data_IF_643577583313
#
_entry.id   IF_643577583313
#
_cell.length_a   1.000
_cell.length_b   1.000
_cell.length_c   1.000
_cell.angle_alpha   90.00
_cell.angle_beta   90.00
_cell.angle_gamma   90.00
#
_symmetry.space_group_name_H-M   'P 1'
#
loop_
_entity.id
_entity.type
_entity.pdbx_description
1 polymer ?
#
# COMPACT_ATOMS: atom_id res chain seq x y z
N UNK A 1 -39.33 -26.75 -15.74
CA UNK A 1 -40.20 -26.91 -14.41
C UNK A 1 -39.32 -28.02 -13.25
N UNK A 2 -38.69 -28.20 -12.36
CA UNK A 2 -37.48 -28.92 -12.25
C UNK A 2 -38.72 -29.44 -10.84
N UNK A 3 -38.55 -30.60 -10.82
CA UNK A 3 -39.09 -31.44 -10.30
C UNK A 3 -38.83 -31.58 -8.75
N UNK A 4 -39.69 -32.17 -7.55
CA UNK A 4 -39.73 -31.81 -6.42
C UNK A 4 -38.96 -32.94 -5.68
N UNK A 5 -38.72 -34.08 -6.49
CA UNK A 5 -37.89 -35.10 -6.56
C UNK A 5 -36.38 -35.42 -7.06
N UNK A 6 -36.13 -34.30 -7.51
CA UNK A 6 -34.74 -34.72 -8.12
C UNK A 6 -33.44 -33.90 -6.63
N UNK A 7 -33.02 -35.29 -6.14
CA UNK A 7 -31.62 -35.16 -5.19
C UNK A 7 -30.31 -34.53 -5.48
N UNK A 8 -30.34 -33.48 -5.64
CA UNK A 8 -29.40 -31.97 -6.39
C UNK A 8 -28.49 -32.62 -4.89
N UNK A 9 -27.27 -32.86 -4.72
CA UNK A 9 -26.35 -32.71 -3.95
C UNK A 9 -25.19 -31.27 -4.10
N UNK A 10 -24.79 -30.71 -3.31
CA UNK A 10 -24.40 -29.96 -3.45
C UNK A 10 -22.63 -30.24 -3.41
N UNK A 11 -22.17 -30.19 -4.31
CA UNK A 11 -20.52 -30.94 -4.81
C UNK A 11 -19.54 -29.65 -3.68
N UNK A 12 -19.54 -28.64 -3.97
CA UNK A 12 -18.53 -28.06 -3.47
C UNK A 12 -18.36 -26.10 -3.47
N UNK A 13 -17.98 -25.28 -2.56
CA UNK A 13 -18.32 -23.94 -2.60
C UNK A 13 -16.93 -23.46 -3.51
N UNK A 14 -17.02 -22.25 -4.20
CA UNK A 14 -15.69 -21.38 -4.79
C UNK A 14 -16.04 -20.32 -4.46
N UNK A 15 -14.67 -19.74 -3.19
CA UNK A 15 -14.71 -18.82 -2.70
C UNK A 15 -14.43 -17.40 -3.74
N UNK A 16 -14.53 -16.46 -3.45
CA UNK A 16 -14.14 -15.20 -4.21
C UNK A 16 -12.59 -15.20 -3.97
N UNK A 17 -11.78 -15.46 -4.70
CA UNK A 17 -10.03 -14.61 -4.90
C UNK A 17 -9.96 -13.16 -4.92
N UNK A 18 -10.53 -12.57 -5.55
CA UNK A 18 -10.17 -11.16 -5.25
C UNK A 18 -10.36 -10.50 -3.51
N UNK A 19 -9.50 -10.86 -2.78
CA UNK A 19 -8.98 -10.61 -1.59
C UNK A 19 -8.23 -9.14 -1.59
N UNK A 20 -8.29 -8.50 -0.50
CA UNK A 20 -7.22 -7.68 0.18
C UNK A 20 -5.47 -7.84 0.32
N UNK A 21 -4.47 -7.30 -0.45
CA UNK A 21 -3.61 -7.75 -0.08
C UNK A 21 -2.78 -6.85 0.40
N UNK A 22 -2.03 -7.27 1.29
CA UNK A 22 -1.35 -5.72 2.35
C UNK A 22 0.38 -5.66 2.34
N UNK A 23 1.05 -5.57 0.88
CA UNK A 23 2.24 -6.22 1.06
C UNK A 23 3.08 -4.97 1.18
N UNK A 24 2.38 -3.61 0.67
CA UNK A 24 2.93 -2.38 0.89
C UNK A 24 3.25 -1.94 2.29
N UNK A 25 1.87 -2.46 2.50
CA UNK A 25 1.70 -2.38 4.22
C UNK A 25 2.66 -2.83 5.08
N UNK A 26 2.65 -4.44 4.73
CA UNK A 26 3.99 -5.03 5.43
C UNK A 26 5.38 -4.76 5.10
N UNK A 27 5.58 -4.55 4.07
CA UNK A 27 7.09 -4.04 4.11
C UNK A 27 7.69 -2.71 4.29
N UNK A 28 6.72 -1.96 4.21
CA UNK A 28 7.03 -0.29 4.31
C UNK A 28 6.39 0.51 5.47
N UNK A 29 5.44 -0.29 6.31
CA UNK A 29 4.96 0.35 7.00
C UNK A 29 4.36 -0.70 8.33
N UNK A 30 5.78 -1.09 8.95
CA UNK A 30 5.53 -2.22 9.88
C UNK A 30 4.78 -1.65 11.36
N UNK A 31 4.76 -0.38 11.69
CA UNK A 31 4.57 0.24 12.63
C UNK A 31 2.93 0.52 13.38
N UNK A 32 2.61 0.30 13.93
CA UNK A 32 1.20 0.50 14.46
C UNK A 32 0.99 0.89 15.54
N UNK A 33 0.39 2.71 15.48
CA UNK A 33 -0.03 3.12 16.49
C UNK A 33 -1.36 3.43 16.90
N UNK A 34 -1.69 3.46 17.89
CA UNK A 34 -3.20 4.04 18.55
C UNK A 34 -3.11 4.87 19.10
N UNK A 35 -3.93 6.10 19.14
CA UNK A 35 -3.87 6.85 19.68
C UNK A 35 -5.31 7.55 20.19
N UNK A 36 -5.55 7.96 21.24
CA UNK A 36 -6.68 8.35 21.92
C UNK A 36 -6.96 9.55 21.81
N UNK A 37 -6.35 10.32 21.09
CA UNK A 37 -6.51 11.72 20.60
C UNK A 37 -7.14 11.52 19.03
N UNK A 38 -7.92 12.64 18.78
CA UNK A 38 -8.38 12.39 17.17
C UNK A 38 -7.02 13.09 16.06
N UNK A 39 -5.96 13.47 16.95
CA UNK A 39 -4.89 13.79 16.22
C UNK A 39 -3.70 12.84 16.31
N UNK A 40 -2.59 12.57 15.05
CA UNK A 40 -1.57 11.62 15.56
C UNK A 40 -0.26 12.60 14.87
N UNK A 41 0.45 12.75 16.33
CA UNK A 41 1.39 13.94 16.18
C UNK A 41 2.78 12.08 15.78
N UNK A 42 4.08 12.72 15.02
CA UNK A 42 5.22 12.48 14.59
C UNK A 42 6.63 12.98 14.47
N UNK A 43 7.00 12.98 15.37
CA UNK A 43 7.93 13.57 15.63
C UNK A 43 9.33 12.70 14.71
N UNK A 44 9.56 13.75 13.27
CA UNK A 44 10.79 13.42 12.49
C UNK A 44 12.00 13.95 12.99
N UNK A 45 12.98 13.53 13.15
CA UNK A 45 14.21 14.16 13.39
C UNK A 45 15.03 14.15 11.87
N UNK A 46 15.18 15.18 11.93
CA UNK A 46 15.73 16.14 9.98
C UNK A 46 17.42 16.18 10.52
N UNK A 47 17.97 15.42 10.41
CA UNK A 47 19.32 15.49 10.30
C UNK A 47 19.76 16.20 9.19
N UNK A 48 20.80 17.30 9.49
CA UNK A 48 22.01 17.96 8.56
C UNK A 48 23.10 17.41 8.50
N UNK A 49 23.83 17.27 7.40
CA UNK A 49 25.11 16.80 7.31
C UNK A 49 26.04 18.71 6.97
N UNK A 50 26.06 18.59 8.31
CA UNK A 50 26.63 20.10 8.88
C UNK A 50 28.48 19.92 8.91
N UNK A 51 29.00 20.36 8.54
CA UNK A 51 30.47 20.44 8.74
C UNK A 51 31.08 21.67 9.93
N UNK A 52 31.69 21.05 10.83
CA UNK A 52 32.87 22.03 11.63
C UNK A 52 33.29 22.94 11.38
N UNK A 53 33.00 24.48 11.37
CA UNK A 53 34.08 25.34 11.18
C UNK A 53 35.29 25.34 11.29
N UNK A 54 36.11 25.59 10.54
CA UNK A 54 37.67 26.14 10.83
C UNK A 54 37.84 27.28 11.69
N UNK A 55 38.33 27.23 13.19
CA UNK A 55 38.70 28.56 13.74
C UNK A 55 40.43 28.99 13.52
N UNK A 56 40.89 29.95 13.55
CA UNK A 56 42.40 30.18 14.48
C UNK A 56 42.72 30.29 15.55
N UNK A 57 43.28 29.03 16.45
CA UNK A 57 43.53 29.14 18.29
C UNK A 57 43.37 30.40 18.52
N UNK A 58 43.49 31.70 18.14
CA UNK A 58 43.90 33.37 18.62
C UNK A 58 42.36 34.02 18.35
N UNK A 59 41.19 33.05 18.15
CA UNK A 59 39.95 33.85 18.18
C UNK A 59 38.70 32.81 18.61
N UNK A 60 38.03 33.60 18.80
CA UNK A 60 36.78 32.81 19.86
C UNK A 60 36.26 31.70 18.59
N UNK A 61 35.96 30.50 18.82
CA UNK A 61 34.71 29.66 18.66
C UNK A 61 33.46 30.31 17.86
N UNK A 62 33.11 29.65 17.14
CA UNK A 62 32.22 30.37 16.42
C UNK A 62 30.54 29.29 16.33
N UNK A 63 29.51 30.04 16.87
CA UNK A 63 28.24 28.87 17.54
C UNK A 63 27.74 27.83 16.33
N UNK A 64 27.77 26.94 16.62
CA UNK A 64 26.90 25.90 15.67
C UNK A 64 25.50 25.39 16.64
N UNK A 65 24.84 25.80 15.45
CA UNK A 65 23.31 25.57 15.56
C UNK A 65 23.01 24.05 16.21
N UNK A 66 22.21 23.57 17.16
CA UNK A 66 21.77 22.60 17.73
C UNK A 66 20.98 21.72 16.68
N UNK A 67 20.97 20.55 16.67
CA UNK A 67 19.76 19.48 15.75
C UNK A 67 18.31 20.04 16.11
N UNK A 68 17.96 19.78 15.69
CA UNK A 68 16.40 20.28 15.74
C UNK A 68 15.39 19.50 15.14
N UNK A 69 14.11 19.21 15.53
CA UNK A 69 13.52 18.12 15.71
C UNK A 69 11.66 18.64 15.01
N UNK A 70 11.29 18.17 13.92
CA UNK A 70 10.20 18.80 13.51
C UNK A 70 9.22 17.82 13.67
N UNK A 71 8.01 18.52 14.26
CA UNK A 71 6.73 17.52 15.06
C UNK A 71 5.48 18.24 13.40
N UNK A 72 4.88 16.89 13.31
CA UNK A 72 3.80 16.97 12.13
C UNK A 72 2.76 16.42 13.07
N UNK A 73 1.42 17.39 13.30
CA UNK A 73 0.54 16.81 13.71
C UNK A 73 -0.58 15.99 12.12
N UNK A 74 -1.02 15.07 12.47
CA UNK A 74 -2.11 14.83 11.39
C UNK A 74 -3.46 14.12 12.12
N UNK A 75 -4.46 14.60 11.31
CA UNK A 75 -5.90 14.08 11.82
C UNK A 75 -5.93 13.03 10.67
N UNK A 76 -6.16 11.33 11.22
CA UNK A 76 -6.79 10.77 10.20
C UNK A 76 -8.29 10.49 9.91
N UNK A 77 -8.60 10.07 8.61
CA UNK A 77 -9.64 10.31 8.05
C UNK A 77 -10.65 9.17 8.88
N UNK A 78 -12.08 9.37 8.80
CA UNK A 78 -12.85 8.16 9.66
C UNK A 78 -13.49 7.64 8.43
N UNK A 79 -13.43 6.15 8.93
CA UNK A 79 -14.19 5.40 7.44
C UNK A 79 -15.18 5.00 8.56
N UNK A 80 -16.50 4.93 7.93
CA UNK A 80 -17.99 3.93 8.48
C UNK A 80 -18.24 3.27 7.00
N UNK A 81 -18.68 2.05 7.76
CA UNK A 81 -19.28 0.97 6.51
C UNK A 81 -20.35 0.43 7.17
N UNK A 82 -21.59 0.85 6.55
CA UNK A 82 -22.79 0.62 7.87
C UNK A 82 -23.54 -0.27 6.55
N UNK A 83 -23.73 -1.22 6.35
CA UNK A 83 -24.57 -2.55 6.20
C UNK A 83 -25.43 -2.65 7.24
N UNK A 84 -26.63 -3.25 6.36
CA UNK A 84 -27.90 -3.28 6.06
C UNK A 84 -28.28 -4.82 5.94
N UNK A 85 -27.54 -6.22 6.83
CA UNK A 85 -27.75 -7.44 6.01
C UNK A 85 -29.51 -8.06 5.46
N UNK A 86 -29.24 -8.73 4.57
CA UNK A 86 -30.55 -9.17 3.75
C UNK A 86 -31.43 -9.82 5.08
N UNK A 87 -32.28 -9.12 5.59
CA UNK A 87 -33.73 -9.99 6.28
C UNK A 87 -33.74 -11.15 5.63
N UNK A 88 -33.50 -12.17 4.25
CA UNK A 88 -33.59 -12.72 4.04
C UNK A 88 -32.87 -14.29 4.08
N UNK A 89 -31.87 -13.83 4.21
CA UNK A 89 -30.40 -14.74 4.00
C UNK A 89 -30.38 -15.45 5.22
N UNK A 90 -30.69 -15.35 6.19
CA UNK A 90 -30.88 -16.28 7.38
C UNK A 90 -31.75 -17.67 7.43
N UNK A 91 -33.11 -16.72 6.73
CA UNK A 91 -34.18 -18.52 6.02
C UNK A 91 -33.54 -18.91 4.96
N UNK A 92 -32.73 -18.25 3.90
CA UNK A 92 -33.14 -18.95 2.33
C UNK A 92 -31.16 -19.83 3.24
N UNK A 93 -31.11 -20.75 2.45
CA UNK A 93 -29.95 -21.90 2.54
C UNK A 93 -28.59 -20.76 1.94
N UNK A 94 -27.50 -21.30 3.04
CA UNK A 94 -26.00 -20.49 3.15
C UNK A 94 -25.28 -21.02 1.91
N UNK A 95 -24.17 -20.30 1.79
CA UNK A 95 -23.30 -20.30 0.10
C UNK A 95 -22.49 -22.30 1.20
N UNK A 96 -22.53 -23.13 0.71
CA UNK A 96 -21.60 -24.07 1.37
C UNK A 96 -22.87 -25.79 2.25
N UNK A 97 -24.07 -25.15 2.04
CA UNK A 97 -24.92 -25.65 3.11
C UNK A 97 -25.85 -26.74 2.27
N UNK A 98 -25.52 -28.00 2.90
CA UNK A 98 -26.66 -29.24 2.00
C UNK A 98 -27.62 -28.77 1.64
N UNK A 99 -28.06 -29.67 0.84
CA UNK A 99 -29.38 -29.36 0.22
C UNK A 99 -29.86 -30.23 1.17
N UNK A 100 -30.81 -29.79 2.15
CA UNK A 100 -32.01 -30.27 2.92
C UNK A 100 -32.01 -29.28 4.27
N UNK A 101 -30.52 -28.45 3.85
CA UNK A 101 -30.59 -27.41 5.40
C UNK A 101 -29.44 -28.43 6.70
N UNK A 102 -28.74 -27.65 7.61
CA UNK A 102 -28.23 -28.22 8.33
C UNK A 102 -28.32 -27.43 9.40
N UNK A 103 -27.99 -26.06 9.20
CA UNK A 103 -27.92 -24.76 10.78
C UNK A 103 -29.36 -24.43 10.26
N UNK A 104 -29.37 -24.30 11.72
CA UNK A 104 -30.71 -23.31 12.32
C UNK A 104 -30.58 -22.00 11.80
N UNK A 105 -31.87 -20.94 11.79
CA UNK A 105 -31.66 -19.97 11.33
C UNK A 105 -31.09 -18.81 11.83
N UNK A 106 -30.89 -18.97 13.02
CA UNK A 106 -30.11 -18.45 14.42
C UNK A 106 -28.21 -18.38 13.85
N UNK A 107 -27.56 -19.37 13.84
CA UNK A 107 -26.64 -19.72 13.27
C UNK A 107 -26.24 -19.48 11.39
N UNK A 108 -27.23 -19.38 10.92
CA UNK A 108 -27.05 -18.99 9.65
C UNK A 108 -26.96 -17.34 9.81
N UNK A 109 -27.79 -16.62 10.44
CA UNK A 109 -27.67 -15.08 10.70
C UNK A 109 -26.36 -14.94 11.45
N UNK A 110 -25.68 -15.66 12.13
CA UNK A 110 -24.62 -15.51 12.86
C UNK A 110 -23.16 -15.64 11.45
N UNK A 111 -23.36 -16.40 10.80
CA UNK A 111 -22.14 -16.84 9.96
C UNK A 111 -22.36 -15.61 8.74
N UNK A 112 -23.65 -15.18 8.05
CA UNK A 112 -23.71 -14.50 7.54
C UNK A 112 -22.96 -13.14 7.80
N UNK A 113 -23.08 -12.57 9.40
CA UNK A 113 -22.62 -11.50 9.88
C UNK A 113 -21.13 -11.63 10.29
N UNK A 114 -20.50 -12.41 9.95
CA UNK A 114 -19.54 -13.11 10.07
C UNK A 114 -19.00 -12.60 8.53
N UNK A 115 -19.56 -12.96 7.64
CA UNK A 115 -19.07 -12.90 6.17
C UNK A 115 -18.89 -11.57 5.93
N UNK A 116 -20.31 -10.36 6.43
CA UNK A 116 -19.87 -9.33 6.07
C UNK A 116 -19.48 -8.39 7.17
N UNK A 117 -19.02 -8.80 8.14
CA UNK A 117 -17.76 -8.24 8.65
C UNK A 117 -16.08 -8.70 8.29
N UNK A 118 -16.00 -9.82 7.57
CA UNK A 118 -14.86 -10.09 7.32
C UNK A 118 -14.61 -9.22 6.01
N UNK A 119 -15.54 -8.89 4.53
CA UNK A 119 -15.70 -8.16 3.81
C UNK A 119 -15.61 -6.59 4.04
N UNK A 120 -16.05 -6.23 5.57
CA UNK A 120 -15.82 -4.77 5.86
C UNK A 120 -14.01 -4.90 6.49
N UNK A 121 -13.39 -5.42 7.46
CA UNK A 121 -12.18 -5.72 7.07
C UNK A 121 -11.73 -5.40 5.90
N UNK A 122 -11.65 -6.14 5.09
CA UNK A 122 -11.41 -6.17 3.43
C UNK A 122 -10.86 -5.12 3.01
N UNK A 123 -12.04 -4.54 2.74
CA UNK A 123 -12.38 -3.27 2.17
C UNK A 123 -11.30 -1.79 3.30
N UNK A 124 -11.14 -1.97 4.38
CA UNK A 124 -10.45 -1.33 5.22
C UNK A 124 -9.04 -1.84 4.63
N UNK A 125 -8.32 -2.53 4.62
CA UNK A 125 -7.39 -3.15 4.44
C UNK A 125 -7.21 -2.73 2.75
N UNK A 126 -8.09 -2.76 2.20
CA UNK A 126 -7.18 -2.05 0.90
C UNK A 126 -7.57 -0.95 0.95
N UNK A 127 -8.03 0.01 2.05
CA UNK A 127 -7.80 1.51 1.97
C UNK A 127 -6.66 1.88 2.42
N UNK A 128 -6.02 1.23 3.89
CA UNK A 128 -4.82 0.87 3.87
C UNK A 128 -3.97 0.83 2.86
N UNK A 129 -3.98 -0.30 1.95
CA UNK A 129 -2.98 -0.61 1.15
C UNK A 129 -3.00 0.82 0.39
N UNK A 130 -4.49 1.67 -0.42
CA UNK A 130 -4.23 2.47 -1.27
C UNK A 130 -3.88 3.40 -0.64
N UNK A 131 -3.71 4.14 0.69
CA UNK A 131 -3.31 5.23 1.32
C UNK A 131 -1.68 4.50 1.00
N UNK A 132 -0.67 3.26 1.45
CA UNK A 132 0.82 3.02 1.33
C UNK A 132 1.02 3.52 -0.08
N UNK A 133 0.68 2.88 -0.86
CA UNK A 133 0.28 3.34 -2.28
C UNK A 133 0.52 4.73 -2.79
N UNK A 134 -0.16 5.48 -2.23
CA UNK A 134 -0.51 6.58 -2.43
C UNK A 134 0.67 7.78 -1.74
N UNK A 135 1.00 7.16 -0.38
CA UNK A 135 2.12 7.88 0.35
C UNK A 135 3.72 7.74 -0.64
N UNK A 136 3.64 6.30 -0.90
CA UNK A 136 4.87 5.95 -1.89
C UNK A 136 5.49 6.89 -2.92
N UNK A 137 3.67 6.82 -4.10
CA UNK A 137 3.73 7.45 -5.37
C UNK A 137 4.08 8.70 -5.20
N UNK A 138 3.17 9.69 -4.59
CA UNK A 138 3.08 11.29 -4.56
C UNK A 138 3.70 11.53 -3.16
N UNK A 139 3.76 11.31 -1.92
CA UNK A 139 4.41 11.63 -0.74
C UNK A 139 3.21 12.63 -0.09
N UNK A 140 2.16 12.42 -0.64
CA UNK A 140 0.84 12.81 -0.09
C UNK A 140 -0.40 11.21 -0.07
N UNK A 141 -1.24 11.84 1.02
CA UNK A 141 -2.52 11.26 0.96
C UNK A 141 -3.66 12.47 0.71
N UNK A 142 -4.88 12.23 -0.33
CA UNK A 142 -5.70 12.58 -0.99
C UNK A 142 -7.00 11.89 0.55
N UNK A 143 -7.60 12.49 0.88
CA UNK A 143 -8.75 12.16 1.49
C UNK A 143 -9.85 13.15 1.00
N UNK A 144 -11.07 12.55 0.36
CA UNK A 144 -12.45 12.39 0.06
C UNK A 144 -13.11 12.14 0.70
N UNK A 145 -14.67 12.43 0.84
CA UNK A 145 -15.52 11.15 1.32
C UNK A 145 -17.04 12.56 1.54
N UNK A 146 -17.94 11.38 1.48
CA UNK A 146 -19.25 11.91 1.16
C UNK A 146 -19.35 12.61 3.05
N UNK A 147 -19.73 14.12 3.14
CA UNK A 147 -19.73 14.60 4.34
C UNK A 147 -18.38 14.85 4.85
N UNK A 148 -17.37 14.76 4.04
CA UNK A 148 -15.70 14.88 4.52
C UNK A 148 -15.10 16.21 3.65
N UNK A 149 -14.85 17.32 3.85
CA UNK A 149 -14.22 18.00 2.95
C UNK A 149 -12.60 17.26 2.36
N UNK A 150 -12.37 17.53 1.02
CA UNK A 150 -11.50 16.84 0.35
C UNK A 150 -10.08 17.37 1.05
N UNK A 151 -9.53 16.97 1.71
CA UNK A 151 -8.14 17.13 2.62
C UNK A 151 -6.67 16.31 1.33
N UNK A 152 -6.05 17.48 1.44
CA UNK A 152 -4.59 16.51 1.38
C UNK A 152 -3.63 16.76 2.34
N UNK A 153 -3.46 15.41 2.82
CA UNK A 153 -2.09 15.19 3.66
C UNK A 153 -0.86 14.83 2.91
N UNK A 154 -0.43 16.23 3.18
CA UNK A 154 1.34 16.50 2.90
C UNK A 154 2.20 15.40 3.75
N UNK A 155 2.94 14.77 3.24
CA UNK A 155 4.50 14.38 4.08
C UNK A 155 5.52 15.07 3.87
N UNK A 156 5.74 16.07 3.09
CA UNK A 156 6.76 17.17 3.03
C UNK A 156 7.75 16.22 2.26
N UNK A 157 7.69 15.32 1.25
CA UNK A 157 8.93 14.86 -0.02
C UNK A 157 9.14 15.63 -0.54
N UNK A 158 10.88 15.95 -0.74
CA UNK A 158 11.44 16.45 -1.74
C UNK A 158 10.49 16.41 -2.77
N UNK A 159 10.20 17.51 -4.07
CA UNK A 159 10.12 17.29 -5.38
C UNK A 159 11.07 16.51 -6.01
N UNK A 160 12.26 16.08 -5.51
CA UNK A 160 13.33 15.97 -6.39
C UNK A 160 13.19 13.83 -6.60
N UNK A 161 12.33 13.72 -5.30
CA UNK A 161 12.24 12.30 -5.42
C UNK A 161 10.82 11.89 -6.17
N UNK A 162 9.81 12.91 -6.67
CA UNK A 162 8.91 12.50 -7.77
C UNK A 162 9.50 12.66 -9.31
N UNK A 163 9.59 12.09 -9.67
CA UNK A 163 10.53 11.74 -11.16
C UNK A 163 9.41 11.55 -12.01
N UNK A 164 9.53 12.29 -13.20
CA UNK A 164 8.17 11.59 -14.05
C UNK A 164 9.08 11.97 -15.67
N UNK A 165 9.64 11.28 -16.33
CA UNK A 165 10.33 11.05 -17.65
C UNK A 165 9.67 11.63 -18.68
N UNK A 166 10.33 12.11 -19.45
CA UNK A 166 9.00 12.85 -20.79
C UNK A 166 10.08 13.04 -22.29
N UNK A 167 9.62 12.77 -22.89
CA UNK A 167 9.83 12.83 -24.32
C UNK A 167 11.00 11.46 -24.76
N UNK A 168 12.12 12.36 -24.64
CA UNK A 168 13.35 11.15 -25.13
C UNK A 168 13.86 10.47 -23.78
N UNK A 169 13.37 11.00 -22.84
CA UNK A 169 14.07 9.80 -21.54
C UNK A 169 13.28 9.09 -21.02
N UNK A 170 11.71 8.90 -21.74
CA UNK A 170 11.52 7.54 -21.18
C UNK A 170 11.82 6.34 -21.71
N UNK A 171 11.87 5.44 -20.76
CA UNK A 171 11.88 3.85 -20.86
C UNK A 171 11.57 3.62 -21.85
N UNK A 172 12.39 2.78 -23.13
CA UNK A 172 12.18 2.51 -24.64
C UNK A 172 11.22 1.19 -24.27
N UNK A 173 9.79 0.95 -24.49
CA UNK A 173 9.06 -0.32 -24.70
C UNK A 173 9.72 -1.09 -25.83
N UNK A 174 10.53 -0.58 -26.91
CA UNK A 174 11.05 -1.69 -27.86
C UNK A 174 12.36 -0.59 -28.16
N UNK A 175 13.33 -2.12 -28.61
CA UNK A 175 15.09 -1.39 -28.47
C UNK A 175 15.18 -2.35 -29.98
N UNK A 176 15.87 -1.52 -30.69
CA UNK A 176 16.33 -2.30 -32.31
C UNK A 176 17.29 -3.48 -31.56
N UNK A 177 17.23 -4.40 -32.71
CA UNK A 177 18.13 -5.51 -32.26
C UNK A 177 19.56 -5.06 -32.54
N UNK A 178 20.80 -5.28 -31.32
CA UNK A 178 22.24 -4.43 -31.64
C UNK A 178 22.51 -3.59 -31.06
N UNK A 179 21.23 -2.79 -31.11
CA UNK A 179 21.14 -1.61 -30.63
C UNK A 179 21.28 -1.76 -28.47
N UNK A 180 22.51 -0.32 -28.06
CA UNK A 180 22.70 -0.36 -26.68
C UNK A 180 21.75 0.12 -25.91
N UNK A 181 21.34 -0.39 -24.91
CA UNK A 181 20.26 0.83 -24.00
C UNK A 181 20.67 0.12 -22.21
N UNK A 182 20.88 1.65 -21.98
CA UNK A 182 21.40 1.27 -20.19
C UNK A 182 20.40 2.36 -19.81
N UNK A 183 19.69 3.26 -19.62
CA UNK A 183 18.87 4.34 -19.11
C UNK A 183 18.67 3.64 -18.26
N UNK A 184 17.70 2.70 -18.57
CA UNK A 184 16.85 2.38 -16.88
C UNK A 184 18.09 2.01 -15.27
N UNK A 185 19.17 1.23 -15.79
CA UNK A 185 20.15 1.21 -15.05
C UNK A 185 21.06 2.38 -14.66
N UNK A 186 20.93 3.52 -15.60
CA UNK A 186 21.56 5.07 -15.33
C UNK A 186 20.83 5.44 -14.68
N UNK A 187 19.36 5.97 -14.64
CA UNK A 187 18.55 5.98 -14.21
C UNK A 187 18.13 5.76 -12.53
N UNK A 188 18.53 4.62 -12.07
CA UNK A 188 18.14 3.44 -10.93
C UNK A 188 19.54 4.50 -10.01
N UNK A 189 20.84 4.27 -10.90
CA UNK A 189 21.68 4.92 -10.23
C UNK A 189 21.95 6.20 -9.63
N UNK A 190 21.21 7.13 -10.51
CA UNK A 190 20.85 8.52 -10.14
C UNK A 190 20.26 8.46 -9.10
N UNK A 191 19.30 7.88 -9.11
CA UNK A 191 17.48 7.80 -8.32
C UNK A 191 18.16 7.53 -6.89
N UNK A 192 18.98 6.76 -6.91
CA UNK A 192 19.90 5.92 -5.49
C UNK A 192 20.77 6.69 -5.13
N UNK A 193 21.56 7.41 -5.95
CA UNK A 193 22.15 8.20 -5.20
C UNK A 193 21.63 9.58 -4.63
N UNK A 194 20.38 10.13 -5.47
CA UNK A 194 19.85 11.31 -4.40
C UNK A 194 18.65 10.62 -3.70
N UNK A 195 18.02 9.57 -2.98
CA UNK A 195 17.44 9.52 -2.22
C UNK A 195 18.47 9.28 -0.75
N UNK A 196 19.87 8.50 -0.79
CA UNK A 196 20.73 8.91 -0.07
C UNK A 196 21.06 10.25 0.23
N UNK A 197 21.11 10.82 -0.84
CA UNK A 197 21.51 12.65 -0.38
C UNK A 197 20.43 13.15 0.30
N UNK A 198 19.20 12.86 -0.24
CA UNK A 198 17.97 13.56 0.78
C UNK A 198 17.31 13.15 2.41
N UNK A 199 17.87 11.87 2.47
CA UNK A 199 17.58 11.01 3.96
C UNK A 199 18.33 10.36 3.91
N UNK A 200 19.84 9.81 3.35
CA UNK A 200 20.60 9.42 4.08
C UNK A 200 19.97 7.91 4.07
N UNK A 201 19.09 7.22 3.92
CA UNK A 201 18.38 6.26 3.50
C UNK A 201 19.37 5.50 2.03
N UNK A 202 19.45 3.87 2.90
CA UNK A 202 20.03 3.15 1.49
C UNK A 202 18.60 1.94 0.76
N UNK A 203 18.00 2.72 -0.14
CA UNK A 203 17.42 1.83 -1.07
C UNK A 203 17.87 0.58 -1.24
N UNK A 204 16.57 -0.52 -0.88
CA UNK A 204 16.82 -1.75 -0.71
C UNK A 204 15.68 -2.13 -1.87
N UNK A 205 14.87 -2.28 -1.95
CA UNK A 205 13.97 -2.61 -2.73
C UNK A 205 13.10 -1.53 -4.01
N UNK A 206 13.26 -2.09 -5.23
CA UNK A 206 12.41 -1.48 -6.41
C UNK A 206 11.34 -2.65 -6.33
N UNK A 207 9.78 -1.45 -6.73
CA UNK A 207 8.84 -1.84 -7.44
C UNK A 207 8.32 -1.64 -8.52
N UNK A 208 8.25 -2.48 -9.08
CA UNK A 208 8.12 -2.07 -11.01
C UNK A 208 6.27 -2.80 -11.19
N UNK A 209 5.47 -1.51 -12.26
CA UNK A 209 4.46 -2.00 -12.85
C UNK A 209 4.70 -2.80 -14.09
N UNK A 210 3.71 -3.32 -14.78
CA UNK A 210 3.82 -3.94 -15.81
C UNK A 210 4.76 -3.20 -17.08
N UNK A 211 4.21 -2.20 -17.17
CA UNK A 211 4.53 -1.52 -18.22
C UNK A 211 6.79 -1.34 -18.24
N UNK A 212 6.25 -0.33 -16.61
CA UNK A 212 7.96 -0.28 -16.36
C UNK A 212 9.03 -1.78 -16.58
N UNK A 213 8.42 -2.82 -15.78
CA UNK A 213 8.88 -4.21 -15.76
C UNK A 213 9.58 -4.47 -17.05
N UNK A 214 8.75 -4.14 -18.21
CA UNK A 214 8.83 -4.65 -19.52
C UNK A 214 10.06 -3.04 -19.87
N UNK A 215 9.88 -2.56 -19.69
CA UNK A 215 11.01 -1.48 -19.78
C UNK A 215 12.35 -1.79 -19.48
N UNK A 216 12.26 -2.20 -18.62
CA UNK A 216 13.83 -2.52 -17.36
C UNK A 216 14.00 -3.65 -17.87
N UNK A 217 13.23 -4.78 -18.52
CA UNK A 217 13.97 -6.18 -18.80
C UNK A 217 15.11 -5.60 -20.24
N UNK A 218 14.53 -4.76 -21.06
CA UNK A 218 14.96 -4.41 -22.31
C UNK A 218 16.42 -3.64 -22.40
N UNK A 219 16.83 -3.15 -20.82
CA UNK A 219 18.05 -2.65 -20.86
C UNK A 219 19.12 -4.04 -21.13
N UNK A 220 20.23 -3.53 -21.80
CA UNK A 220 21.21 -4.37 -22.29
C UNK A 220 22.34 -4.80 -21.38
N UNK A 221 22.58 -4.11 -20.00
CA UNK A 221 23.12 -4.93 -18.95
C UNK A 221 22.65 -5.52 -17.88
N UNK A 222 21.30 -5.23 -17.69
CA UNK A 222 20.42 -6.47 -17.14
C UNK A 222 20.48 -8.00 -18.14
N UNK A 223 20.14 -7.74 -19.19
CA UNK A 223 19.95 -8.74 -20.10
C UNK A 223 20.93 -9.54 -20.05
N UNK A 224 22.12 -9.47 -20.53
CA UNK A 224 24.02 -9.74 -20.73
C UNK A 224 24.07 -10.08 -19.43
N UNK A 225 23.56 -10.05 -18.05
CA UNK A 225 24.59 -9.89 -17.28
C UNK A 225 23.60 -10.45 -16.11
N UNK A 226 22.47 -10.40 -16.00
CA UNK A 226 21.45 -10.75 -15.20
C UNK A 226 20.23 -12.10 -15.51
N UNK A 227 19.77 -11.88 -17.12
CA UNK A 227 19.16 -12.97 -17.55
C UNK A 227 19.66 -14.39 -18.14
N UNK A 228 20.28 -13.41 -19.13
CA UNK A 228 21.54 -14.53 -20.19
C UNK A 228 22.50 -15.26 -19.79
N UNK A 229 22.91 -14.87 -18.89
CA UNK A 229 24.12 -15.32 -18.07
C UNK A 229 24.66 -15.55 -16.24
N UNK A 230 22.96 -15.81 -15.92
CA UNK A 230 23.11 -15.57 -14.25
C UNK A 230 24.03 -17.08 -13.90
N UNK A 231 24.95 -17.66 -14.13
CA UNK A 231 25.94 -18.71 -14.12
C UNK A 231 27.41 -17.64 -13.70
N UNK A 232 27.56 -17.04 -14.60
CA UNK A 232 28.80 -16.52 -14.80
C UNK A 232 28.82 -15.58 -13.36
N UNK A 233 28.06 -15.02 -12.79
CA UNK A 233 27.81 -14.48 -11.54
C UNK A 233 27.27 -15.48 -10.51
N UNK A 234 28.03 -16.25 -9.63
CA UNK A 234 27.46 -17.39 -8.61
C UNK A 234 27.25 -16.70 -7.52
N UNK A 235 27.42 -15.25 -7.28
CA UNK A 235 27.25 -14.77 -6.01
C UNK A 235 26.60 -13.15 -6.24
N UNK A 236 26.43 -13.04 -7.50
CA UNK A 236 25.35 -11.76 -8.11
C UNK A 236 24.57 -11.94 -8.94
N UNK A 237 23.43 -10.29 -9.06
CA UNK A 237 22.71 -10.02 -9.52
C UNK A 237 22.22 -11.34 -10.53
N UNK A 238 20.63 -11.83 -10.36
CA UNK A 238 20.08 -13.19 -10.82
C UNK A 238 18.53 -12.63 -10.67
N UNK A 239 18.14 -12.51 -12.13
CA UNK A 239 16.68 -11.84 -12.44
C UNK A 239 16.04 -12.76 -13.19
N UNK A 240 14.51 -12.90 -12.86
CA UNK A 240 13.69 -14.28 -12.71
C UNK A 240 12.98 -13.30 -14.34
N UNK A 241 13.35 -13.37 -15.53
CA UNK A 241 12.13 -12.53 -16.73
C UNK A 241 11.13 -13.42 -16.79
N UNK A 242 11.27 -14.56 -16.10
CA UNK A 242 10.22 -15.24 -16.70
C UNK A 242 8.77 -14.20 -16.12
N UNK A 243 7.31 -14.35 -16.87
CA UNK A 243 5.93 -14.63 -16.53
C UNK A 243 5.67 -15.27 -15.80
N UNK A 244 5.66 -14.75 -14.35
CA UNK A 244 4.93 -15.10 -13.12
C UNK A 244 3.51 -13.79 -13.33
N UNK A 245 2.29 -14.43 -11.89
CA UNK A 245 1.48 -13.71 -11.50
C UNK A 245 0.98 -14.50 -10.08
N UNK A 246 1.38 -13.56 -9.31
CA UNK A 246 0.96 -13.84 -7.93
C UNK A 246 0.13 -13.21 -7.25
N UNK A 247 -1.01 -13.42 -6.38
CA UNK A 247 -1.66 -12.08 -5.82
C UNK A 247 -0.14 -11.81 -4.54
N UNK A 248 -0.65 -10.30 -4.53
CA UNK A 248 0.08 -9.41 -4.24
C UNK A 248 1.65 -9.22 -4.93
N UNK A 249 2.91 -9.20 -4.50
CA UNK A 249 4.12 -8.71 -5.26
C UNK A 249 4.64 -10.05 -5.43
N UNK A 250 5.35 -9.71 -7.15
CA UNK A 250 6.18 -11.08 -7.18
C UNK A 250 7.99 -10.67 -7.35
N UNK A 251 8.22 -11.61 -6.51
CA UNK A 251 9.58 -11.51 -6.37
C UNK A 251 9.91 -11.97 -7.71
N UNK A 252 11.20 -10.70 -8.66
CA UNK A 252 11.49 -10.63 -9.47
C UNK A 252 13.38 -11.31 -9.47
N UNK A 253 13.88 -11.43 -7.92
CA UNK A 253 14.98 -11.56 -8.20
C UNK A 253 16.02 -10.07 -7.27
N UNK A 254 17.27 -10.46 -7.60
CA UNK A 254 18.21 -9.23 -7.34
C UNK A 254 19.00 -8.48 -7.87
N UNK A 255 19.17 -7.62 -8.01
CA UNK A 255 20.08 -6.52 -8.85
C UNK A 255 21.21 -5.46 -8.16
N UNK A 256 22.44 -6.11 -7.74
CA UNK A 256 23.16 -4.73 -6.82
C UNK A 256 22.85 -5.14 -5.75
N UNK A 257 22.22 -4.44 -5.04
CA UNK A 257 21.39 -3.85 -3.60
C UNK A 257 20.54 -4.05 -3.77
N UNK A 258 19.35 -4.13 -4.63
CA UNK A 258 17.96 -4.19 -5.04
C UNK A 258 17.14 -5.34 -5.30
N UNK A 259 15.70 -5.63 -4.19
CA UNK A 259 15.48 -6.63 -4.99
C UNK A 259 14.33 -6.09 -5.93
N UNK A 260 14.19 -7.07 -6.65
CA UNK A 260 12.93 -6.36 -7.52
C UNK A 260 11.87 -7.24 -7.54
N UNK A 261 10.56 -6.27 -7.11
CA UNK A 261 9.04 -6.77 -7.20
C UNK A 261 8.15 -6.68 -8.64
N UNK A 262 7.53 -7.07 -8.57
CA UNK A 262 6.69 -6.89 -9.63
C UNK A 262 5.16 -6.57 -8.61
N UNK A 263 4.29 -5.54 -8.69
CA UNK A 263 3.54 -5.64 -8.04
C UNK A 263 1.96 -4.66 -8.78
N UNK A 264 1.34 -6.01 -8.96
CA UNK A 264 -0.25 -4.88 -9.80
C UNK A 264 -0.96 -5.90 -9.20
N UNK A 265 -1.83 -4.68 -7.82
CA UNK A 265 -3.19 -4.48 -7.61
C UNK A 265 -3.96 -3.74 -8.20
N UNK A 266 -5.26 -3.46 -7.62
CA UNK A 266 -6.56 -3.11 -8.57
C UNK A 266 -7.55 -2.72 -7.32
N UNK A 267 -8.20 -1.55 -7.16
CA UNK A 267 -9.18 -0.95 -6.21
C UNK A 267 -10.37 -0.48 -6.89
N UNK A 268 -11.71 -0.23 -6.72
CA UNK A 268 -12.42 0.06 -7.21
C UNK A 268 -12.69 1.15 -6.54
N UNK A 269 -12.40 2.35 -7.30
CA UNK A 269 -12.56 4.36 -6.60
C UNK A 269 -14.34 4.32 -6.22
N UNK A 270 -14.62 4.64 -5.20
CA UNK A 270 -16.02 4.97 -4.93
C UNK A 270 -16.53 5.90 -5.12
N UNK A 271 -15.80 6.87 -6.34
CA UNK A 271 -16.51 8.36 -6.82
C UNK A 271 -17.03 7.66 -8.19
N UNK A 272 -16.23 6.64 -9.03
CA UNK A 272 -16.82 6.35 -10.30
C UNK A 272 -17.06 4.98 -10.88
N UNK A 273 -16.96 4.12 -9.24
CA UNK A 273 -17.07 2.72 -9.51
C UNK A 273 -16.42 1.80 -10.59
N UNK A 274 -14.92 2.02 -10.76
CA UNK A 274 -13.84 1.62 -11.65
C UNK A 274 -13.07 0.69 -11.07
N UNK A 275 -12.34 -0.06 -11.80
CA UNK A 275 -11.54 -0.83 -11.46
C UNK A 275 -10.03 -0.01 -11.77
N UNK A 276 -9.26 0.61 -10.65
CA UNK A 276 -7.84 1.58 -10.94
C UNK A 276 -7.18 0.41 -10.38
N UNK A 277 -5.63 0.61 -11.27
CA UNK A 277 -4.51 -0.24 -10.22
C UNK A 277 -4.27 1.01 -8.87
N UNK A 278 -3.36 -0.27 -8.32
CA UNK A 278 -3.32 0.89 -6.54
C UNK A 278 -1.55 1.52 -7.15
N UNK A 279 -1.03 0.95 -7.74
CA UNK A 279 0.27 1.99 -8.46
C UNK A 279 -0.01 2.43 -9.91
N UNK A 280 0.15 3.40 -10.48
CA UNK A 280 0.12 4.21 -11.71
C UNK A 280 0.71 3.05 -12.81
N UNK A 281 0.06 2.61 -13.84
CA UNK A 281 1.27 1.49 -14.95
C UNK A 281 2.39 2.57 -15.88
N UNK A 282 3.31 2.15 -15.60
CA UNK A 282 4.62 3.01 -16.03
C UNK A 282 5.43 3.53 -14.78
N UNK A 283 5.34 3.66 -13.26
CA UNK A 283 5.73 3.66 -12.27
C UNK A 283 6.92 2.79 -11.77
N UNK A 284 8.27 3.28 -11.39
CA UNK A 284 8.84 2.81 -10.52
C UNK A 284 8.60 3.13 -9.28
N UNK A 285 8.81 2.14 -7.90
CA UNK A 285 8.95 3.22 -6.67
C UNK A 285 10.21 1.99 -6.16
N UNK A 286 10.96 3.61 -5.78
CA UNK A 286 12.32 2.78 -4.88
C UNK A 286 11.81 2.99 -3.48
N UNK A 287 12.21 2.46 -2.15
CA UNK A 287 12.45 2.37 -0.96
C UNK A 287 12.87 1.04 -0.49
N UNK A 288 13.01 1.60 1.01
CA UNK A 288 13.62 0.34 1.97
C UNK A 288 12.77 0.48 3.27
N UNK A 289 13.50 -0.42 3.94
CA UNK A 289 12.90 -0.40 5.69
C UNK A 289 12.91 0.49 6.35
N UNK A 290 13.87 1.70 5.78
CA UNK A 290 14.56 2.51 6.68
C UNK A 290 13.35 3.88 6.84
N UNK A 291 12.16 3.72 5.80
CA UNK A 291 11.34 4.46 5.93
C UNK A 291 10.73 4.48 7.04
N UNK A 292 10.37 3.63 7.68
CA UNK A 292 9.62 3.47 9.42
C UNK A 292 8.57 3.79 9.10
N UNK A 293 7.34 3.36 7.90
CA UNK A 293 6.44 3.57 8.10
C UNK A 293 5.10 3.11 9.08
N UNK A 294 4.53 4.28 9.55
CA UNK A 294 3.55 4.35 10.66
C UNK A 294 1.96 3.66 9.87
N UNK A 295 1.35 2.98 10.70
CA UNK A 295 -0.08 2.68 10.90
C UNK A 295 -0.82 3.20 11.89
N UNK A 296 -1.46 4.32 11.50
CA UNK A 296 -1.71 4.97 12.79
C UNK A 296 -3.31 5.56 12.78
N UNK A 297 -4.16 4.98 14.15
CA UNK A 297 -5.39 4.69 14.05
C UNK A 297 -5.91 5.59 14.80
N UNK A 298 -6.62 6.67 14.71
CA UNK A 298 -7.36 7.61 15.73
C UNK A 298 -8.12 7.50 16.51
N UNK A 299 -8.57 7.84 17.61
CA UNK A 299 -9.75 7.95 18.28
C UNK A 299 -11.40 7.16 17.65
N UNK A 300 -12.02 6.19 18.19
CA UNK A 300 -12.84 5.77 17.91
C UNK A 300 -14.34 7.06 18.05
N UNK A 301 -14.78 7.84 17.86
CA UNK A 301 -16.05 8.97 18.79
C UNK A 301 -16.89 7.73 18.47
N UNK A 302 -17.37 7.21 19.52
CA UNK A 302 -18.60 6.40 19.66
C UNK A 302 -18.39 5.91 21.15
N UNK A 303 -19.40 6.00 21.61
CA UNK A 303 -19.55 6.12 23.01
C UNK A 303 -19.57 4.10 23.37
N UNK A 304 -19.93 3.59 22.60
CA UNK A 304 -20.10 1.97 22.61
C UNK A 304 -18.82 1.73 22.60
N UNK A 305 -17.61 1.83 22.48
CA UNK A 305 -16.22 1.87 22.48
C UNK A 305 -15.59 2.70 23.49
N UNK A 306 -16.12 3.22 24.26
CA UNK A 306 -15.44 4.32 25.61
C UNK A 306 -14.37 4.83 25.16
N UNK A 307 -15.04 5.91 23.51
CA UNK A 307 -13.88 6.54 23.20
C UNK A 307 -12.21 6.21 22.74
N UNK A 308 -12.28 4.70 22.63
CA UNK A 308 -11.01 3.97 22.64
C UNK A 308 -10.07 3.98 21.09
N UNK A 309 -9.23 3.83 21.19
CA UNK A 309 -8.47 3.77 20.00
C UNK A 309 -8.05 2.34 19.11
N UNK A 310 -9.28 2.10 18.12
CA UNK A 310 -9.34 0.37 17.96
C UNK A 310 -8.84 0.67 16.42
N UNK A 311 -8.50 -0.10 15.88
CA UNK A 311 -7.95 0.03 14.31
C UNK A 311 -9.00 -0.82 13.62
N UNK A 312 -10.23 -1.58 13.86
CA UNK A 312 -11.21 -1.90 13.62
C UNK A 312 -12.62 -1.77 15.09
N UNK A 313 -13.74 -1.16 14.44
CA UNK A 313 -14.69 -0.91 15.81
C UNK A 313 -15.78 -1.84 15.31
N UNK A 314 -16.43 -3.16 15.55
CA UNK A 314 -17.75 -3.49 14.68
C UNK A 314 -18.39 -3.46 15.65
N UNK A 315 -19.59 -2.38 15.36
CA UNK A 315 -21.09 -2.39 16.08
C UNK A 315 -22.06 -3.19 15.30
N UNK A 316 -23.05 -4.00 15.96
CA UNK A 316 -24.31 -4.24 15.83
C UNK A 316 -25.65 -3.91 16.08
N UNK A 317 -26.50 -3.73 15.92
CA UNK A 317 -27.72 -3.63 16.78
C UNK A 317 -29.46 -4.12 16.05
N UNK A 318 -30.03 -4.12 16.57
CA UNK A 318 -31.35 -4.58 15.75
C UNK A 318 -32.22 -3.08 15.95
N UNK A 319 -32.71 -2.89 14.81
CA UNK A 319 -33.60 -1.39 14.36
C UNK A 319 -34.95 -2.14 14.37
N UNK A 320 -35.75 -1.15 15.26
CA UNK A 320 -36.84 -2.22 15.56
C UNK A 320 -38.08 -1.62 14.48
N UNK A 321 -38.28 -1.08 13.89
CA UNK A 321 -39.23 -0.78 12.75
C UNK A 321 -38.59 0.21 11.71
N UNK A 322 -38.62 -1.01 10.19
CA UNK A 322 -38.55 -2.47 10.24
C UNK A 322 -37.61 -3.09 11.14
N UNK A 323 -38.12 -4.05 11.78
CA UNK A 323 -36.67 -5.08 12.47
C UNK A 323 -35.91 -5.84 11.33
N UNK A 324 -34.75 -5.03 11.45
CA UNK A 324 -33.32 -5.36 10.56
C UNK A 324 -32.04 -5.03 11.90
N UNK A 325 -31.50 -6.47 11.46
CA UNK A 325 -30.18 -5.67 12.37
C UNK A 325 -29.06 -4.98 11.03
N UNK A 326 -28.54 -4.06 12.12
CA UNK A 326 -27.75 -3.08 10.89
C UNK A 326 -25.87 -3.64 11.59
N UNK A 327 -25.37 -3.79 11.13
CA UNK A 327 -23.83 -3.90 10.81
C UNK A 327 -23.03 -2.30 10.57
N UNK A 328 -22.33 -1.79 11.28
CA UNK A 328 -21.63 -0.72 11.52
C UNK A 328 -19.88 -0.69 11.51
N UNK A 329 -19.38 -1.01 10.82
CA UNK A 329 -17.58 -1.05 10.82
C UNK A 329 -16.99 -0.18 11.10
N UNK A 330 -16.61 0.82 11.98
CA UNK A 330 -15.64 2.13 12.22
C UNK A 330 -14.36 2.06 12.29
N UNK A 331 -13.40 2.63 11.71
CA UNK A 331 -12.10 3.00 11.55
C UNK A 331 -11.63 3.83 11.77
N UNK A 332 -10.29 4.89 12.17
CA UNK A 332 -9.79 6.18 12.07
C UNK A 332 -8.14 6.04 11.20
N UNK A 333 -7.95 5.47 10.26
CA UNK A 333 -6.73 5.06 9.94
C UNK A 333 -6.34 6.20 8.95
N UNK A 334 -5.03 6.63 9.53
CA UNK A 334 -3.78 6.77 8.32
C UNK A 334 -2.86 6.19 8.28
N UNK A 335 -2.06 5.88 7.07
CA UNK A 335 -0.51 5.32 6.92
C UNK A 335 0.52 6.63 6.78
N UNK A 336 1.41 6.76 7.28
CA UNK A 336 2.34 7.97 7.03
C UNK A 336 3.54 7.28 7.29
N UNK A 337 4.24 7.76 6.06
CA UNK A 337 5.92 7.49 5.98
C UNK A 337 6.64 8.50 7.32
N UNK A 338 7.26 7.95 7.98
CA UNK A 338 7.71 8.68 8.72
C UNK A 338 9.08 9.25 8.78
N UNK A 339 9.56 8.58 7.19
CA UNK A 339 11.17 9.46 6.68
C UNK A 339 10.38 8.98 5.31
N UNK A 340 9.16 10.28 4.65
CA UNK A 340 8.99 10.39 3.13
C UNK A 340 9.92 10.42 2.04
N UNK A 341 11.37 10.96 2.87
CA UNK A 341 12.25 11.15 1.47
C UNK A 341 13.01 10.01 1.62
N UNK A 342 12.76 8.52 2.02
CA UNK A 342 13.30 7.57 1.77
C UNK A 342 12.71 6.69 0.99
N UNK A 343 12.13 7.20 0.53
CA UNK A 343 10.60 7.09 -0.77
C UNK A 343 11.40 8.04 -1.96
N UNK A 344 11.20 7.50 -3.55
CA UNK A 344 10.68 7.67 -4.68
C UNK A 344 10.34 7.17 -5.70
N UNK A 345 9.88 7.69 -6.30
CA UNK A 345 8.66 7.46 -7.40
C UNK A 345 8.45 7.96 -8.91
N UNK A 346 9.32 6.98 -9.67
CA UNK A 346 9.46 7.59 -11.70
C UNK A 346 8.07 7.11 -11.97
N UNK A 347 7.93 8.15 -13.05
CA UNK A 347 6.66 7.55 -13.80
C UNK A 347 7.89 7.46 -15.09
N UNK A 348 8.01 6.45 -15.85
CA UNK A 348 9.18 5.85 -17.09
C UNK A 348 9.02 5.59 -18.36
N UNK A 349 7.50 5.25 -18.03
CA UNK A 349 6.99 5.41 -19.75
C UNK A 349 5.72 5.89 -19.77
#
# INVERSE_FOLDING_TARGET
MKNIFDTSVLVQVVPNLKTSQNWLLDRFFPNVVTSDQEEVAIDVDVGLRRMSPFVSPLVEGKLVESRTYQTNTFKPAYIKDKRAPDLRKPIRRQIGERIGGEYTAAEREMLNLQFEMADQIDMINRRLEWMAASALTTGTVTVSGDGYETRVVNFGRDPSLTVTLSGSDVWPLTVAAGATNTRPSDDIEDWQTRVLQKSGAVATDLIFTNKSWRAFRLDTTIKDNAITFPALSPFGNQVNAGAQIMKGAVYKGRWGNFDLWLYNDWFIDPEDNKEKPLIPDGAVLMSCADLMGTRAFGVIMDPAFNYGPLAYAPKTWVKEDPAQRLLLMQSAPLVIPSRVNASLCATVV
#
